data_IF_397757971079
#
_entry.id   IF_397757971079
#
_cell.length_a   1.000
_cell.length_b   1.000
_cell.length_c   1.000
_cell.angle_alpha   90.00
_cell.angle_beta   90.00
_cell.angle_gamma   90.00
#
_symmetry.space_group_name_H-M   'P 1'
#
loop_
_entity.id
_entity.type
_entity.pdbx_description
1 polymer ?
#
# COMPACT_ATOMS: atom_id res chain seq x y z
N UNK A 1 15.18 1.46 29.61
CA UNK A 1 13.56 0.57 29.14
C UNK A 1 13.57 1.43 27.84
N UNK A 2 13.67 0.80 26.77
CA UNK A 2 13.92 1.67 25.61
C UNK A 2 12.85 3.30 25.19
N UNK A 3 13.33 3.89 25.07
CA UNK A 3 12.41 5.02 24.63
C UNK A 3 10.85 4.42 23.75
N UNK A 4 10.38 4.98 24.22
CA UNK A 4 8.63 4.28 23.11
C UNK A 4 8.24 5.34 22.03
N UNK A 5 8.48 4.58 20.66
CA UNK A 5 8.10 5.39 19.23
C UNK A 5 6.79 5.61 19.70
N UNK A 6 5.93 6.98 19.41
CA UNK A 6 4.58 6.81 18.88
C UNK A 6 4.46 8.51 18.67
N UNK A 7 4.75 8.18 17.17
CA UNK A 7 4.07 9.46 15.91
C UNK A 7 2.31 9.80 16.68
N UNK A 8 1.51 9.08 16.16
CA UNK A 8 0.59 9.67 16.91
C UNK A 8 0.47 10.50 18.06
N UNK A 9 1.34 10.91 18.64
CA UNK A 9 1.21 11.62 19.67
C UNK A 9 2.38 12.78 19.68
N UNK A 10 3.27 13.07 18.45
CA UNK A 10 4.23 14.35 18.17
C UNK A 10 3.52 15.38 18.37
N UNK A 11 4.54 15.51 19.40
CA UNK A 11 4.18 17.23 19.85
C UNK A 11 4.77 18.30 18.76
N UNK A 12 5.48 17.88 17.88
CA UNK A 12 6.19 18.63 16.78
C UNK A 12 6.64 17.78 15.42
N UNK A 13 5.55 18.45 14.59
CA UNK A 13 5.45 17.65 12.96
C UNK A 13 6.51 18.56 12.54
N UNK A 14 7.62 17.72 12.32
CA UNK A 14 8.75 18.25 11.44
C UNK A 14 9.33 17.76 9.66
N UNK A 15 8.21 15.95 9.95
CA UNK A 15 8.15 15.31 8.64
C UNK A 15 8.75 15.96 6.78
N UNK A 16 8.18 17.05 6.83
CA UNK A 16 7.84 17.53 5.74
C UNK A 16 8.56 18.95 5.26
N UNK A 17 9.44 19.64 6.49
CA UNK A 17 10.34 20.40 6.37
C UNK A 17 12.06 20.23 6.27
N UNK A 18 12.28 21.30 6.00
CA UNK A 18 14.11 21.76 6.09
C UNK A 18 14.77 21.38 7.55
N UNK A 19 13.72 21.09 8.17
CA UNK A 19 14.15 20.87 10.32
C UNK A 19 13.93 19.21 10.20
N UNK A 20 13.25 18.36 8.97
CA UNK A 20 12.93 17.17 9.73
C UNK A 20 13.41 16.08 10.82
N UNK A 21 15.06 16.46 11.21
CA UNK A 21 15.76 15.52 12.06
C UNK A 21 15.22 16.23 13.19
N UNK A 22 14.92 17.58 13.60
CA UNK A 22 14.49 18.11 15.13
C UNK A 22 13.19 18.55 15.53
N UNK A 23 12.73 17.15 15.28
CA UNK A 23 11.69 16.71 15.85
C UNK A 23 11.74 16.41 17.47
N UNK A 24 10.51 15.81 18.35
CA UNK A 24 10.74 15.46 19.75
C UNK A 24 12.01 14.39 20.20
N UNK A 25 12.42 14.55 21.29
CA UNK A 25 13.35 13.29 21.29
C UNK A 25 13.20 12.00 21.09
N UNK A 26 11.77 11.64 20.99
CA UNK A 26 11.52 10.01 20.95
C UNK A 26 11.46 10.07 19.54
N UNK A 27 11.87 10.59 18.48
CA UNK A 27 11.37 11.08 17.15
C UNK A 27 12.48 9.87 16.31
N UNK A 28 11.14 8.74 15.77
CA UNK A 28 11.95 7.69 14.82
C UNK A 28 13.18 7.73 13.81
N UNK A 29 12.79 9.00 13.27
CA UNK A 29 13.63 10.16 12.38
C UNK A 29 15.36 10.03 13.06
N UNK A 30 15.02 10.30 14.37
CA UNK A 30 16.68 10.98 14.99
C UNK A 30 16.46 9.61 15.71
N UNK A 31 15.98 9.03 16.25
CA UNK A 31 16.52 7.69 16.98
C UNK A 31 16.44 6.12 16.58
N UNK A 32 16.37 6.08 15.18
CA UNK A 32 16.32 4.74 14.42
C UNK A 32 16.96 5.43 12.79
N UNK A 33 18.08 5.88 13.27
CA UNK A 33 18.72 5.95 11.76
C UNK A 33 19.40 4.82 10.82
N UNK A 34 19.54 3.71 12.36
CA UNK A 34 20.10 2.66 11.75
C UNK A 34 19.15 1.64 11.16
N UNK A 35 17.91 1.61 11.43
CA UNK A 35 16.62 0.99 10.77
C UNK A 35 16.13 1.47 9.72
N UNK A 36 16.12 2.95 9.47
CA UNK A 36 15.93 4.02 8.35
C UNK A 36 17.18 3.41 7.21
N UNK A 37 18.10 3.45 8.09
CA UNK A 37 19.00 2.95 6.68
C UNK A 37 19.08 1.58 5.94
N UNK A 38 18.87 0.52 7.24
CA UNK A 38 18.81 -0.42 6.67
C UNK A 38 17.59 -0.46 5.65
N UNK A 39 16.26 -0.02 6.13
CA UNK A 39 15.02 0.04 5.03
C UNK A 39 15.73 0.42 3.79
N UNK A 40 16.07 1.26 4.20
CA UNK A 40 17.12 2.33 2.24
C UNK A 40 17.23 1.50 1.36
N UNK A 41 18.35 0.55 2.11
CA UNK A 41 19.39 -0.36 1.42
C UNK A 41 18.34 -1.69 0.51
N UNK A 42 17.20 -1.64 1.31
CA UNK A 42 16.17 -2.74 1.12
C UNK A 42 15.75 -2.36 -0.83
N UNK A 43 15.48 -1.14 -0.84
CA UNK A 43 15.40 -0.55 -2.48
C UNK A 43 16.66 -0.66 -3.49
N UNK A 44 18.05 -0.93 -2.28
CA UNK A 44 18.78 -1.43 -3.85
C UNK A 44 18.83 -2.73 -4.54
N UNK A 45 17.57 -3.39 -4.08
CA UNK A 45 16.97 -4.56 -4.94
C UNK A 45 16.54 -4.16 -6.05
N UNK A 46 17.00 -4.60 -7.67
CA UNK A 46 16.47 -3.91 -8.55
C UNK A 46 15.16 -3.59 -8.69
N UNK A 47 14.05 -4.85 -8.53
CA UNK A 47 12.74 -5.27 -8.33
C UNK A 47 11.76 -4.50 -7.07
N UNK A 48 12.28 -4.64 -5.81
CA UNK A 48 12.02 -3.56 -4.74
C UNK A 48 11.98 -2.14 -5.48
N UNK A 49 13.14 -2.28 -5.74
CA UNK A 49 13.74 -0.59 -6.39
C UNK A 49 12.59 0.13 -7.30
N UNK A 50 12.26 -1.13 -8.60
CA UNK A 50 11.37 -0.57 -9.36
C UNK A 50 9.70 -0.82 -8.94
N UNK A 51 9.38 -1.24 -8.24
CA UNK A 51 7.72 -1.47 -7.71
C UNK A 51 8.03 -0.45 -6.66
N UNK A 52 8.62 0.10 -5.49
CA UNK A 52 8.65 1.25 -4.75
C UNK A 52 8.22 2.48 -5.75
N UNK A 53 9.24 2.58 -6.50
CA UNK A 53 9.45 3.45 -7.45
C UNK A 53 7.90 3.97 -8.06
N UNK A 54 7.62 2.93 -8.94
CA UNK A 54 5.89 2.92 -9.47
C UNK A 54 5.13 3.44 -8.53
N UNK A 55 5.29 2.55 -7.61
CA UNK A 55 4.05 2.83 -6.70
C UNK A 55 3.83 4.02 -5.72
N UNK A 56 5.09 4.67 -5.78
CA UNK A 56 5.53 6.42 -5.72
C UNK A 56 4.72 7.51 -6.13
N UNK A 57 4.86 7.25 -7.84
CA UNK A 57 4.77 7.64 -9.16
C UNK A 57 2.67 7.46 -9.08
N UNK A 58 2.44 6.62 -9.03
CA UNK A 58 1.25 5.78 -8.86
C UNK A 58 0.54 7.04 -7.89
N UNK A 59 0.71 6.90 -6.52
CA UNK A 59 0.43 7.79 -5.49
C UNK A 59 0.25 9.54 -5.41
N UNK A 60 1.53 9.76 -6.13
CA UNK A 60 1.59 10.70 -6.58
C UNK A 60 0.44 11.51 -7.69
N UNK A 61 0.15 10.68 -8.53
CA UNK A 61 -0.19 10.78 -9.97
C UNK A 61 -1.96 10.74 -9.57
N UNK A 62 -2.21 10.19 -7.98
CA UNK A 62 -3.83 9.98 -7.80
C UNK A 62 -4.15 11.53 -7.21
N UNK A 63 -3.46 12.49 -6.91
CA UNK A 63 -3.56 13.72 -6.24
C UNK A 63 -4.03 14.43 -7.84
N UNK A 64 -4.96 15.59 -7.25
CA UNK A 64 -5.20 16.92 -7.76
C UNK A 64 -5.09 18.32 -7.44
N UNK A 65 -4.97 19.23 -7.79
CA UNK A 65 -5.29 20.58 -7.00
C UNK A 65 -6.33 20.94 -7.41
N UNK A 66 -7.42 21.90 -6.34
CA UNK A 66 -8.22 22.66 -6.20
C UNK A 66 -8.21 23.51 -5.90
N UNK A 67 -9.01 24.72 -5.90
CA UNK A 67 -8.60 25.53 -4.87
C UNK A 67 -8.79 25.49 -4.39
N UNK A 68 -9.54 24.94 -3.32
CA UNK A 68 -10.17 24.32 -1.82
C UNK A 68 -8.63 23.35 -1.06
N UNK A 69 -7.61 23.42 -2.14
CA UNK A 69 -6.75 22.00 -1.48
C UNK A 69 -6.20 20.57 -2.77
N UNK A 70 -5.67 20.08 -2.10
CA UNK A 70 -4.75 18.89 -2.73
C UNK A 70 -6.23 17.77 -2.87
N UNK A 71 -6.70 17.20 -3.39
CA UNK A 71 -7.28 15.84 -2.87
C UNK A 71 -6.87 14.61 -3.67
N UNK A 72 -7.22 13.41 -3.35
CA UNK A 72 -7.38 12.59 -4.34
C UNK A 72 -8.14 12.37 -5.51
N UNK A 73 -8.21 12.03 -6.26
CA UNK A 73 -9.26 12.08 -7.31
C UNK A 73 -9.55 10.26 -8.20
N UNK A 74 -8.80 8.97 -7.66
CA UNK A 74 -9.05 8.00 -8.10
C UNK A 74 -9.79 6.86 -6.74
N UNK A 75 -10.41 6.38 -6.67
CA UNK A 75 -10.51 5.29 -6.24
C UNK A 75 -9.74 4.31 -6.55
N UNK A 76 -9.33 3.64 -4.93
CA UNK A 76 -8.56 2.58 -4.69
C UNK A 76 -8.57 1.38 -5.85
N UNK A 77 -9.45 1.09 -6.57
CA UNK A 77 -9.89 0.23 -7.74
C UNK A 77 -8.98 0.65 -8.78
N UNK A 78 -9.46 1.92 -8.78
CA UNK A 78 -8.82 2.19 -10.23
C UNK A 78 -7.15 2.57 -10.42
N UNK A 79 -6.52 3.16 -8.74
CA UNK A 79 -5.25 3.23 -8.63
C UNK A 79 -4.81 1.62 -9.05
N UNK A 80 -5.23 0.59 -8.32
CA UNK A 80 -4.21 -0.95 -8.92
C UNK A 80 -4.34 -0.92 -10.08
N UNK A 81 -5.50 -0.69 -11.06
CA UNK A 81 -5.63 -1.06 -12.28
C UNK A 81 -4.43 -0.07 -12.83
N UNK A 82 -4.34 1.33 -12.96
CA UNK A 82 -3.18 2.03 -13.00
C UNK A 82 -1.93 1.69 -12.99
N UNK A 83 -1.62 1.17 -11.56
CA UNK A 83 -0.26 0.80 -10.66
C UNK A 83 -0.21 -0.44 -11.72
N UNK A 84 -1.05 -1.47 -11.98
CA UNK A 84 -0.64 -2.96 -12.58
C UNK A 84 -0.56 -2.59 -14.04
N UNK A 85 -1.26 -1.69 -14.63
CA UNK A 85 -0.40 -0.82 -15.80
C UNK A 85 0.71 -0.82 -16.07
N UNK A 86 1.10 0.21 -15.15
CA UNK A 86 2.85 0.52 -14.75
C UNK A 86 3.76 -0.60 -14.73
N UNK A 87 3.47 -1.17 -13.59
CA UNK A 87 3.99 -2.77 -13.73
C UNK A 87 4.31 -3.59 -15.02
N UNK A 88 3.30 -3.29 -15.83
CA UNK A 88 3.64 -4.60 -16.79
C UNK A 88 2.10 -5.64 -17.01
N UNK A 89 1.60 -5.73 -15.75
CA UNK A 89 1.14 -7.33 -15.10
C UNK A 89 -0.21 -7.58 -16.34
N UNK A 90 -0.27 -8.61 -16.29
CA UNK A 90 -1.51 -9.16 -17.16
C UNK A 90 -2.20 -10.24 -16.32
N UNK A 91 -2.12 -11.07 -15.02
CA UNK A 91 -2.64 -11.20 -14.47
C UNK A 91 -3.01 -11.28 -12.94
N UNK A 92 -3.78 -10.99 -12.76
CA UNK A 92 -3.97 -10.65 -11.35
C UNK A 92 -5.08 -11.24 -10.60
N UNK A 93 -4.63 -11.66 -9.42
CA UNK A 93 -4.82 -12.84 -8.19
C UNK A 93 -6.37 -11.76 -7.02
N UNK A 94 -7.61 -12.50 -7.05
CA UNK A 94 -8.15 -11.84 -5.96
C UNK A 94 -8.15 -13.11 -5.25
N UNK A 95 -7.91 -12.85 -3.98
CA UNK A 95 -8.41 -13.26 -2.08
C UNK A 95 -9.50 -13.02 -1.61
N UNK A 96 -10.33 -13.72 -1.53
CA UNK A 96 -11.64 -13.11 -0.74
C UNK A 96 -12.47 -14.01 -0.06
N UNK A 97 -12.73 -13.47 0.98
CA UNK A 97 -13.90 -13.97 1.90
C UNK A 97 -15.14 -14.56 1.26
N UNK A 98 -15.92 -15.65 1.96
CA UNK A 98 -17.11 -16.15 1.32
C UNK A 98 -18.60 -14.98 1.53
N UNK A 99 -17.58 -14.23 2.33
CA UNK A 99 -18.87 -13.31 3.00
C UNK A 99 -19.18 -12.07 2.07
N UNK A 100 -17.62 -11.69 1.21
CA UNK A 100 -17.40 -10.73 0.23
C UNK A 100 -17.28 -11.15 -1.22
N UNK A 101 -18.26 -12.28 -1.51
CA UNK A 101 -18.37 -12.78 -2.95
C UNK A 101 -19.24 -12.01 -4.09
N UNK A 102 -20.19 -10.93 -3.63
CA UNK A 102 -20.99 -9.74 -4.77
C UNK A 102 -19.51 -8.88 -5.05
N UNK A 103 -18.75 -8.07 -3.88
CA UNK A 103 -17.82 -7.32 -4.02
C UNK A 103 -16.88 -8.04 -4.71
N UNK A 104 -16.26 -9.41 -4.89
CA UNK A 104 -15.02 -9.80 -5.59
C UNK A 104 -15.54 -9.90 -7.16
N UNK A 105 -16.83 -9.99 -7.34
CA UNK A 105 -17.71 -10.29 -8.25
C UNK A 105 -17.61 -9.42 -9.43
N UNK A 106 -18.01 -8.26 -8.36
CA UNK A 106 -17.81 -6.59 -9.25
C UNK A 106 -16.41 -6.55 -9.74
N UNK A 107 -15.35 -6.51 -8.47
CA UNK A 107 -13.92 -6.22 -8.58
C UNK A 107 -13.21 -7.23 -9.56
N UNK A 108 -13.65 -8.12 -10.01
CA UNK A 108 -13.34 -9.52 -11.09
C UNK A 108 -13.74 -8.61 -12.56
N UNK A 109 -14.95 -8.40 -12.48
CA UNK A 109 -15.80 -7.36 -13.75
C UNK A 109 -14.66 -6.11 -14.13
N UNK A 110 -14.68 -5.79 -13.30
CA UNK A 110 -13.97 -4.65 -13.38
C UNK A 110 -12.74 -4.72 -13.89
N UNK A 111 -11.88 -5.54 -13.49
CA UNK A 111 -10.38 -5.53 -13.93
C UNK A 111 -10.12 -6.28 -15.38
N UNK A 112 -11.29 -7.33 -15.34
CA UNK A 112 -11.19 -7.86 -17.11
C UNK A 112 -11.62 -6.93 -17.83
N UNK A 113 -12.56 -6.28 -17.54
CA UNK A 113 -13.00 -4.68 -18.65
C UNK A 113 -11.59 -3.91 -18.92
N UNK A 114 -10.89 -3.84 -17.70
CA UNK A 114 -9.42 -2.70 -17.94
C UNK A 114 -8.88 -4.06 -18.63
N UNK A 115 -8.90 -5.21 -19.19
CA UNK A 115 -7.85 -5.92 -19.78
C UNK A 115 -7.15 -7.09 -19.19
N UNK A 116 -7.25 -7.54 -18.26
CA UNK A 116 -6.47 -8.67 -17.26
C UNK A 116 -6.86 -9.57 -17.28
N UNK A 117 -6.20 -10.62 -17.19
CA UNK A 117 -6.34 -12.01 -16.71
C UNK A 117 -7.05 -12.31 -15.35
N UNK A 118 -7.81 -12.70 -15.01
CA UNK A 118 -8.08 -12.44 -13.41
C UNK A 118 -8.40 -14.39 -13.01
N UNK A 119 -7.51 -14.04 -11.88
CA UNK A 119 -7.96 -15.77 -10.74
C UNK A 119 -8.75 -14.94 -9.47
N UNK A 120 -9.85 -15.56 -9.37
CA UNK A 120 -10.09 -15.90 -8.01
C UNK A 120 -10.07 -17.01 -7.38
N UNK A 121 -9.58 -16.92 -5.60
CA UNK A 121 -10.02 -17.52 -4.57
C UNK A 121 -10.38 -17.50 -3.51
N UNK A 122 -11.52 -18.14 -2.96
CA UNK A 122 -12.65 -17.69 -1.67
C UNK A 122 -11.63 -18.82 -0.68
N UNK A 123 -11.95 -17.93 0.71
CA UNK A 123 -11.23 -18.61 2.06
C UNK A 123 -11.60 -19.48 2.26
N UNK A 124 -12.69 -19.97 1.36
CA UNK A 124 -13.29 -21.79 1.64
C UNK A 124 -13.00 -22.16 1.02
N UNK A 125 -12.32 -21.95 -0.07
CA UNK A 125 -12.03 -23.29 -0.96
C UNK A 125 -11.09 -24.39 -0.04
N UNK A 126 -11.67 -25.55 -0.49
CA UNK A 126 -11.42 -27.08 0.24
C UNK A 126 -12.20 -27.30 0.95
N UNK A 127 -12.97 -26.19 1.58
CA UNK A 127 -14.65 -26.65 2.83
C UNK A 127 -14.32 -27.52 3.95
N UNK A 128 -12.98 -27.16 4.31
CA UNK A 128 -12.62 -28.20 5.52
C UNK A 128 -13.21 -28.12 6.40
N UNK A 129 -14.20 -28.78 7.39
CA UNK A 129 -14.69 -28.29 8.84
C UNK A 129 -14.12 -27.92 9.69
N UNK A 130 -14.66 -26.83 10.07
CA UNK A 130 -13.24 -26.49 11.49
C UNK A 130 -13.60 -27.54 12.61
N UNK A 131 -14.41 -28.72 12.73
CA UNK A 131 -14.48 -29.95 13.21
C UNK A 131 -13.39 -30.58 13.59
N UNK A 132 -12.43 -30.59 11.79
CA UNK A 132 -11.04 -31.40 11.64
C UNK A 132 -10.00 -30.57 12.60
N UNK A 133 -10.11 -29.42 12.89
CA UNK A 133 -9.15 -28.92 14.07
C UNK A 133 -9.00 -29.36 15.62
N UNK A 134 -10.59 -29.53 16.19
CA UNK A 134 -11.05 -29.37 17.20
C UNK A 134 -11.85 -28.35 17.40
#
# INVERSE_FOLDING_TARGET
MGEKIECAKCSKVVCGSKEFDQGPSNCPTKTKRDIIQQALAEYDKPEIREFARQASIQEFECYMNLPEGRTARNPRVEEVVQFAKKMGYKKLGIAFCAGLRNEAKILTRILENRGFDVVSVCCKAGGIPKETIG
#
